data_IF_204005424002
#
_entry.id   IF_204005424002
#
_cell.length_a   1.000
_cell.length_b   1.000
_cell.length_c   1.000
_cell.angle_alpha   90.00
_cell.angle_beta   90.00
_cell.angle_gamma   90.00
#
_symmetry.space_group_name_H-M   'P 1'
#
loop_
_entity.id
_entity.type
_entity.pdbx_description
1 polymer ?
#
# COMPACT_ATOMS: atom_id res chain seq x y z
N UNK A 1 -8.48 -9.62 16.93
CA UNK A 1 -7.55 -10.20 15.78
C UNK A 1 -7.79 -9.81 14.00
N UNK A 2 -7.16 -9.07 13.27
CA UNK A 2 -7.54 -8.41 11.94
C UNK A 2 -6.52 -9.27 10.91
N UNK A 3 -7.39 -9.41 9.62
CA UNK A 3 -6.77 -9.99 8.88
C UNK A 3 -5.73 -9.97 7.74
N UNK A 4 -6.13 -8.17 7.66
CA UNK A 4 -5.44 -6.98 6.67
C UNK A 4 -5.15 -6.04 7.49
N UNK A 5 -4.39 -4.98 6.80
CA UNK A 5 -4.56 -3.54 6.72
C UNK A 5 -5.79 -2.54 7.04
N UNK A 6 -6.55 -3.15 6.06
CA UNK A 6 -7.80 -1.82 6.09
C UNK A 6 -8.86 -2.70 6.83
N UNK A 7 -8.75 -4.04 7.82
CA UNK A 7 -9.90 -3.95 8.64
C UNK A 7 -8.88 -3.54 9.81
N UNK A 8 -8.03 -3.64 10.05
CA UNK A 8 -7.53 -2.63 11.41
C UNK A 8 -7.81 -1.19 11.12
N UNK A 9 -7.82 -0.55 9.88
CA UNK A 9 -8.21 1.01 9.76
C UNK A 9 -9.58 0.75 9.97
N UNK A 10 -10.49 0.06 9.16
CA UNK A 10 -11.98 -0.30 9.63
C UNK A 10 -12.64 -0.26 11.00
N UNK A 11 -11.54 -1.10 11.73
CA UNK A 11 -11.91 -1.20 13.68
C UNK A 11 -11.45 0.50 14.37
N UNK A 12 -10.46 0.60 14.26
CA UNK A 12 -9.86 2.26 14.26
C UNK A 12 -11.36 3.67 14.28
N UNK A 13 -11.58 3.35 12.51
CA UNK A 13 -13.07 4.30 12.12
C UNK A 13 -13.89 3.88 12.73
N UNK A 14 -14.43 2.73 13.14
CA UNK A 14 -15.47 2.49 13.77
C UNK A 14 -15.58 2.39 15.47
N UNK A 15 -14.50 2.72 15.89
CA UNK A 15 -14.40 2.48 17.72
C UNK A 15 -14.14 1.33 18.05
N UNK A 16 -14.07 0.65 17.52
CA UNK A 16 -14.12 -0.86 17.63
C UNK A 16 -12.80 -1.30 18.55
N UNK A 17 -11.12 -0.41 18.29
CA UNK A 17 -10.10 -0.03 19.02
C UNK A 17 -9.79 1.23 19.11
N UNK A 18 -9.38 1.87 20.49
CA UNK A 18 -8.62 2.81 20.55
C UNK A 18 -7.36 3.55 19.61
N UNK A 19 -7.01 2.33 19.21
CA UNK A 19 -5.35 2.98 17.80
C UNK A 19 -5.20 1.81 17.03
N UNK A 20 -4.66 1.75 16.32
CA UNK A 20 -4.22 1.04 14.90
C UNK A 20 -3.10 0.87 14.11
N UNK A 21 -1.83 0.03 13.81
CA UNK A 21 -1.18 0.39 12.89
C UNK A 21 -1.24 -0.08 11.60
N UNK A 22 -0.74 1.02 10.58
CA UNK A 22 -1.78 0.90 9.37
C UNK A 22 -0.33 1.77 8.29
N UNK A 23 -0.61 1.40 7.13
CA UNK A 23 0.57 2.18 6.31
C UNK A 23 -0.21 3.52 5.85
N UNK A 24 0.29 4.37 5.61
CA UNK A 24 0.22 5.57 5.65
C UNK A 24 -0.49 6.08 4.03
N UNK A 25 -0.21 5.02 3.01
CA UNK A 25 -1.29 5.40 1.95
C UNK A 25 -3.13 5.00 2.21
N UNK A 26 -3.29 4.05 3.44
CA UNK A 26 -4.08 3.74 4.29
C UNK A 26 -4.89 4.71 4.45
N UNK A 27 -4.40 5.53 5.75
CA UNK A 27 -4.49 6.98 5.64
C UNK A 27 -4.99 7.89 5.58
N UNK A 28 -4.51 8.36 4.18
CA UNK A 28 -4.67 9.08 2.58
C UNK A 28 -6.41 8.34 1.90
N UNK A 29 -6.83 7.93 2.30
CA UNK A 29 -8.46 7.69 1.68
C UNK A 29 -9.13 7.33 3.01
N UNK A 30 -9.00 7.42 3.83
CA UNK A 30 -9.66 7.43 5.15
C UNK A 30 -10.31 8.77 5.81
N UNK A 31 -10.91 9.13 6.07
CA UNK A 31 -11.48 10.60 6.68
C UNK A 31 -12.08 9.95 8.16
N UNK A 32 -11.88 9.27 8.66
CA UNK A 32 -12.45 8.74 9.92
C UNK A 32 -11.46 8.54 10.65
N UNK A 33 -10.33 8.41 10.56
CA UNK A 33 -9.27 8.18 11.66
C UNK A 33 -8.28 9.53 11.59
N UNK A 34 -7.39 9.77 12.52
CA UNK A 34 -6.02 10.74 12.63
C UNK A 34 -4.68 9.86 12.80
N UNK A 35 -3.57 10.50 12.90
CA UNK A 35 -2.18 10.01 12.74
C UNK A 35 -1.89 10.67 14.49
N UNK A 36 -1.82 9.24 14.61
CA UNK A 36 -1.03 10.06 16.12
C UNK A 36 0.55 10.18 16.17
N UNK A 37 0.81 9.12 15.40
CA UNK A 37 2.49 8.80 15.38
C UNK A 37 2.88 8.08 14.18
N UNK A 38 4.12 8.20 13.42
CA UNK A 38 4.56 7.67 12.85
C UNK A 38 5.32 6.58 13.12
N UNK A 39 5.56 5.37 12.83
CA UNK A 39 6.48 4.46 13.04
C UNK A 39 8.20 5.19 12.57
N UNK A 40 9.15 4.87 13.64
CA UNK A 40 10.34 5.07 12.82
C UNK A 40 11.18 4.16 12.35
N UNK A 41 11.29 4.19 10.77
CA UNK A 41 12.00 3.53 9.53
C UNK A 41 12.81 2.34 9.96
N UNK A 42 13.89 2.61 11.18
CA UNK A 42 15.11 1.54 11.63
C UNK A 42 13.69 0.76 12.10
N UNK A 43 12.88 0.59 12.70
CA UNK A 43 11.98 -0.22 13.70
C UNK A 43 11.47 -1.45 13.18
N UNK A 44 11.88 -1.07 11.87
CA UNK A 44 11.15 -2.20 10.69
C UNK A 44 11.70 -2.45 9.82
N UNK A 45 11.97 -3.65 8.81
CA UNK A 45 12.10 -3.60 7.44
C UNK A 45 11.48 -2.66 6.32
N UNK A 46 12.02 -2.84 5.13
CA UNK A 46 11.47 -1.56 4.03
C UNK A 46 10.09 -2.16 3.68
N UNK A 47 9.40 -1.27 3.80
CA UNK A 47 7.69 -1.44 3.17
C UNK A 47 8.11 -1.85 1.41
N UNK A 48 7.90 -2.59 1.21
CA UNK A 48 8.35 -2.83 -0.21
C UNK A 48 6.90 -4.01 -0.66
N UNK A 49 6.30 -3.46 -1.96
CA UNK A 49 5.20 -3.92 -2.70
C UNK A 49 5.76 -4.56 -4.54
N UNK A 50 6.55 -5.47 -4.12
CA UNK A 50 6.97 -5.99 -5.67
C UNK A 50 6.06 -6.94 -6.54
N UNK A 51 5.73 -6.55 -7.75
CA UNK A 51 4.94 -7.10 -8.71
C UNK A 51 6.39 -8.49 -9.71
N UNK A 52 5.48 -8.91 -9.96
CA UNK A 52 5.79 -9.96 -10.90
C UNK A 52 4.83 -10.54 -11.96
N UNK A 53 5.24 -11.19 -12.71
CA UNK A 53 4.66 -12.10 -13.95
C UNK A 53 4.33 -13.35 -13.50
N UNK A 54 3.08 -14.37 -13.02
CA UNK A 54 2.79 -15.17 -12.90
C UNK A 54 3.28 -16.32 -13.73
N UNK A 55 4.67 -16.92 -13.35
CA UNK A 55 5.61 -18.00 -14.67
C UNK A 55 4.36 -19.21 -14.87
N UNK A 56 2.89 -19.21 -14.70
CA UNK A 56 1.94 -20.63 -15.25
C UNK A 56 1.41 -19.80 -16.11
N UNK A 57 1.02 -18.09 -16.61
CA UNK A 57 0.18 -17.42 -17.41
C UNK A 57 0.35 -17.81 -18.76
N UNK A 58 -0.98 -17.83 -19.25
CA UNK A 58 -1.33 -18.06 -20.63
C UNK A 58 -0.95 -16.50 -21.10
N UNK A 59 -0.42 -15.36 -20.24
CA UNK A 59 -0.98 -14.38 -21.32
C UNK A 59 0.45 -13.90 -20.78
N UNK A 60 1.49 -13.89 -20.89
CA UNK A 60 2.88 -13.74 -20.72
C UNK A 60 3.42 -12.17 -20.82
N UNK A 61 2.90 -11.59 -22.26
CA UNK A 61 3.03 -10.51 -22.98
C UNK A 61 2.05 -9.93 -22.53
N UNK A 62 1.05 -9.64 -22.07
CA UNK A 62 0.19 -8.74 -21.68
C UNK A 62 0.49 -8.94 -20.48
N UNK A 63 0.72 -9.49 -19.27
CA UNK A 63 1.71 -9.56 -18.22
C UNK A 63 2.80 -8.76 -17.82
N UNK A 64 3.72 -8.78 -18.56
CA UNK A 64 4.71 -7.73 -18.92
C UNK A 64 4.39 -6.52 -19.42
N UNK A 65 3.65 -6.17 -20.56
CA UNK A 65 3.43 -4.89 -20.71
C UNK A 65 2.99 -4.48 -19.42
N UNK A 66 1.53 -4.99 -19.08
CA UNK A 66 1.22 -4.22 -17.26
C UNK A 66 2.14 -3.80 -16.48
N UNK A 67 3.82 -4.90 -16.31
CA UNK A 67 4.19 -4.76 -15.41
C UNK A 67 5.03 -3.23 -15.64
N UNK A 68 5.48 -3.08 -16.93
CA UNK A 68 5.86 -2.17 -17.65
C UNK A 68 5.34 -0.76 -17.84
N UNK A 69 4.11 -0.70 -17.79
CA UNK A 69 3.28 0.28 -17.47
C UNK A 69 2.84 0.68 -16.30
N UNK A 70 3.35 -0.17 -15.27
CA UNK A 70 3.26 0.19 -13.89
C UNK A 70 4.37 1.22 -13.40
N UNK A 71 5.53 0.92 -13.97
CA UNK A 71 6.77 1.72 -13.88
C UNK A 71 6.85 2.75 -14.82
N UNK A 72 5.81 3.09 -15.41
CA UNK A 72 5.90 4.64 -16.53
C UNK A 72 5.73 5.49 -15.63
N UNK A 73 6.11 7.01 -15.91
CA UNK A 73 5.67 8.07 -14.70
C UNK A 73 4.23 8.70 -14.88
N UNK A 74 3.04 8.34 -16.12
CA UNK A 74 1.78 8.67 -15.49
C UNK A 74 1.59 7.44 -14.57
N UNK A 75 1.67 6.16 -14.04
CA UNK A 75 1.36 5.41 -13.22
C UNK A 75 2.13 5.62 -11.72
N UNK A 76 3.37 5.64 -11.59
CA UNK A 76 4.32 6.80 -10.93
C UNK A 76 3.53 7.96 -10.12
N UNK A 77 3.07 9.01 -11.20
CA UNK A 77 2.35 9.92 -10.54
C UNK A 77 1.44 9.13 -9.75
N UNK A 78 0.45 8.62 -9.98
CA UNK A 78 -0.85 8.20 -9.12
C UNK A 78 -0.08 7.40 -8.51
N UNK A 79 0.80 6.46 -8.11
CA UNK A 79 1.66 5.66 -6.78
C UNK A 79 1.61 6.94 -5.61
N UNK A 80 2.46 7.91 -6.58
CA UNK A 80 3.03 9.38 -5.55
C UNK A 80 1.89 9.97 -4.85
N UNK A 81 0.25 10.37 -5.07
CA UNK A 81 -0.89 10.83 -5.40
C UNK A 81 -1.42 10.16 -3.97
N UNK A 82 -1.80 8.69 -3.94
CA UNK A 82 -1.74 7.54 -3.06
C UNK A 82 -0.73 7.44 -1.97
N UNK A 83 0.43 8.09 -2.05
CA UNK A 83 1.35 8.38 -0.70
C UNK A 83 2.55 6.72 -0.75
N UNK A 84 2.24 6.82 -2.09
CA UNK A 84 3.35 5.49 -2.20
C UNK A 84 4.65 6.27 -3.02
N UNK A 85 6.10 5.26 -2.72
CA UNK A 85 7.42 5.65 -3.28
C UNK A 85 7.71 4.91 -4.37
N UNK A 86 8.22 5.28 -5.11
CA UNK A 86 8.58 4.46 -6.51
C UNK A 86 10.43 4.09 -5.85
N UNK A 87 10.28 2.36 -5.22
CA UNK A 87 11.49 1.47 -4.91
C UNK A 87 12.54 2.23 -6.03
N UNK A 88 13.47 3.03 -5.25
CA UNK A 88 15.16 2.79 -6.62
C UNK A 88 15.63 1.56 -6.96
#
# INVERSE_FOLDING_TARGET
FARDVRQVLYYVETGNVDAGIVYASDMKVSKGVELVADVPVNSHSPVLYPVAAIKSTKNAKLARELIDFLFQETSGRIFKNYGFELAE
#
